data_IF_458205528630
#
_entry.id   IF_458205528630
#
_cell.length_a   1.000
_cell.length_b   1.000
_cell.length_c   1.000
_cell.angle_alpha   90.00
_cell.angle_beta   90.00
_cell.angle_gamma   90.00
#
_symmetry.space_group_name_H-M   'P 1'
#
loop_
_entity.id
_entity.type
_entity.pdbx_description
1 polymer ?
#
# COMPACT_ATOMS: atom_id res chain seq x y z
N UNK A 1 -26.83 -8.28 -39.12
CA UNK A 1 -25.95 -8.88 -38.60
C UNK A 1 -24.57 -7.97 -38.53
N UNK A 2 -23.43 -7.18 -37.54
CA UNK A 2 -22.37 -6.43 -37.49
C UNK A 2 -21.82 -6.78 -37.07
N UNK A 3 -20.01 -6.91 -37.89
CA UNK A 3 -19.02 -7.40 -37.20
C UNK A 3 -17.97 -6.37 -37.02
N UNK A 4 -17.84 -5.87 -35.73
CA UNK A 4 -16.56 -4.93 -35.48
C UNK A 4 -15.44 -5.55 -34.73
N UNK A 5 -14.33 -5.11 -35.57
CA UNK A 5 -13.24 -5.68 -35.43
C UNK A 5 -12.41 -4.58 -34.56
N UNK A 6 -11.69 -4.91 -33.67
CA UNK A 6 -11.05 -4.69 -32.84
C UNK A 6 -9.27 -5.09 -32.38
N UNK A 7 -8.73 -4.24 -32.23
CA UNK A 7 -7.29 -4.97 -31.74
C UNK A 7 -6.40 -5.16 -30.28
N UNK A 8 -6.54 -6.45 -29.99
CA UNK A 8 -6.24 -7.11 -28.67
C UNK A 8 -7.95 -7.50 -28.54
N UNK A 9 -8.29 -7.49 -26.87
CA UNK A 9 -9.33 -7.93 -26.29
C UNK A 9 -10.30 -6.76 -26.10
N UNK A 10 -11.46 -6.83 -27.16
CA UNK A 10 -12.53 -6.25 -27.46
C UNK A 10 -13.06 -5.58 -25.65
N UNK A 11 -12.88 -5.89 -24.84
CA UNK A 11 -13.04 -5.32 -23.50
C UNK A 11 -12.76 -4.89 -22.48
N UNK A 12 -10.82 -5.08 -22.75
CA UNK A 12 -9.98 -4.64 -22.00
C UNK A 12 -9.47 -3.06 -22.61
N UNK A 13 -9.70 -2.21 -22.36
CA UNK A 13 -9.90 -1.03 -23.13
C UNK A 13 -9.64 -0.60 -24.28
N UNK A 14 -10.48 -1.57 -25.16
CA UNK A 14 -11.50 -1.54 -26.34
C UNK A 14 -12.67 -0.85 -26.37
N UNK A 15 -13.07 -1.15 -27.72
CA UNK A 15 -14.18 -0.14 -28.37
C UNK A 15 -15.83 -1.20 -27.35
N UNK A 16 -15.40 -2.90 -26.81
CA UNK A 16 -16.82 -3.27 -26.52
C UNK A 16 -17.27 -2.52 -25.00
N UNK A 17 -16.55 -1.76 -24.29
CA UNK A 17 -17.21 -0.97 -22.99
C UNK A 17 -18.16 -0.09 -23.45
N UNK A 18 -17.95 0.86 -25.23
CA UNK A 18 -18.60 1.53 -25.20
C UNK A 18 -19.78 1.05 -26.18
N UNK A 19 -19.76 -0.24 -27.01
CA UNK A 19 -20.48 -1.00 -27.54
C UNK A 19 -21.32 -1.31 -26.27
N UNK A 20 -21.21 -2.07 -25.29
CA UNK A 20 -22.30 -2.44 -24.48
C UNK A 20 -22.67 -0.82 -23.62
N UNK A 21 -22.36 -0.04 -23.18
CA UNK A 21 -22.93 1.32 -22.90
C UNK A 21 -24.23 1.60 -23.77
N UNK A 22 -23.96 1.88 -24.88
CA UNK A 22 -25.12 1.49 -26.11
C UNK A 22 -25.93 0.94 -26.35
N UNK A 23 -25.70 -0.34 -25.78
CA UNK A 23 -26.58 -1.81 -26.12
C UNK A 23 -28.25 -0.95 -25.52
N UNK A 24 -29.00 -1.20 -26.80
CA UNK A 24 -30.51 -0.79 -26.72
C UNK A 24 -31.20 -2.13 -26.25
N UNK A 25 -32.06 -2.45 -25.61
CA UNK A 25 -33.32 -3.77 -25.07
C UNK A 25 -33.30 -4.31 -26.81
N UNK A 26 -33.19 -5.64 -26.83
CA UNK A 26 -33.11 -6.58 -27.79
C UNK A 26 -32.19 -6.33 -28.68
N UNK A 27 -30.93 -5.70 -28.46
CA UNK A 27 -29.60 -5.72 -29.55
C UNK A 27 -28.81 -7.34 -28.23
N UNK A 28 -28.01 -8.36 -28.94
CA UNK A 28 -27.08 -9.15 -29.18
C UNK A 28 -26.11 -8.95 -29.24
N UNK A 29 -25.22 -9.03 -28.15
CA UNK A 29 -23.91 -8.56 -28.54
C UNK A 29 -23.04 -9.87 -27.77
N UNK A 30 -22.28 -10.21 -29.03
CA UNK A 30 -21.05 -11.33 -28.41
C UNK A 30 -20.03 -10.91 -28.87
N UNK A 31 -19.09 -11.02 -27.62
CA UNK A 31 -17.80 -11.17 -27.78
C UNK A 31 -16.72 -12.06 -28.09
N UNK A 32 -15.73 -11.88 -29.20
CA UNK A 32 -14.20 -12.90 -29.10
C UNK A 32 -13.73 -12.47 -28.41
N UNK A 33 -12.49 -12.86 -27.25
CA UNK A 33 -11.59 -12.05 -27.04
C UNK A 33 -10.28 -12.66 -28.08
N UNK A 34 -9.28 -11.55 -27.85
CA UNK A 34 -8.36 -11.38 -28.18
C UNK A 34 -6.65 -11.73 -27.56
N UNK A 35 -5.66 -11.56 -27.84
CA UNK A 35 -5.08 -11.32 -27.31
C UNK A 35 -4.46 -10.19 -27.22
N UNK A 36 -3.99 -9.70 -25.95
CA UNK A 36 -3.62 -8.52 -26.03
C UNK A 36 -2.33 -8.02 -26.07
N UNK A 37 -1.77 -6.81 -25.79
CA UNK A 37 -0.53 -6.07 -26.47
C UNK A 37 0.55 -6.92 -25.42
N UNK A 38 0.38 -6.69 -24.07
CA UNK A 38 0.87 -7.04 -22.88
C UNK A 38 1.23 -8.88 -23.14
N UNK A 39 -0.02 -9.19 -23.01
CA UNK A 39 0.30 -10.79 -23.27
C UNK A 39 0.62 -11.22 -23.98
N UNK A 40 1.11 -10.94 -25.22
CA UNK A 40 1.81 -11.26 -26.73
C UNK A 40 3.05 -10.75 -26.13
N UNK A 41 3.87 -9.51 -25.44
CA UNK A 41 4.94 -9.40 -25.25
C UNK A 41 5.40 -9.96 -24.08
N UNK A 42 4.64 -10.55 -22.90
CA UNK A 42 4.89 -11.85 -21.77
C UNK A 42 5.55 -13.36 -22.44
N UNK A 43 4.44 -13.46 -23.44
CA UNK A 43 4.86 -14.58 -24.51
C UNK A 43 6.08 -14.74 -25.02
N UNK A 44 6.45 -13.71 -25.26
CA UNK A 44 7.97 -13.05 -26.10
C UNK A 44 9.07 -13.53 -24.91
N UNK A 45 8.56 -12.82 -23.98
CA UNK A 45 9.76 -12.72 -22.99
C UNK A 45 10.08 -14.10 -21.87
N UNK A 46 8.92 -15.05 -22.01
CA UNK A 46 8.58 -16.31 -21.67
C UNK A 46 8.36 -16.04 -20.15
N UNK A 47 7.32 -14.76 -19.78
CA UNK A 47 7.81 -14.62 -18.53
C UNK A 47 6.48 -15.10 -18.04
N UNK A 48 5.87 -15.17 -16.85
CA UNK A 48 4.44 -15.13 -16.34
C UNK A 48 3.81 -13.79 -15.58
N UNK A 49 2.49 -13.60 -16.18
CA UNK A 49 2.00 -11.90 -15.58
C UNK A 49 1.20 -12.00 -14.84
N UNK A 50 0.77 -13.15 -14.09
CA UNK A 50 -0.52 -13.80 -13.42
C UNK A 50 -0.22 -12.55 -11.82
N UNK A 51 1.10 -12.13 -11.55
CA UNK A 51 1.25 -10.87 -10.66
C UNK A 51 1.50 -9.24 -11.27
N UNK A 52 0.80 -9.32 -12.35
CA UNK A 52 1.30 -7.75 -12.94
C UNK A 52 0.56 -6.90 -12.79
N UNK A 53 0.79 -5.89 -12.52
CA UNK A 53 -0.59 -4.97 -12.01
C UNK A 53 -0.66 -3.80 -13.37
N UNK A 54 -1.41 -3.94 -13.86
CA UNK A 54 -2.07 -3.57 -15.02
C UNK A 54 -2.43 -2.28 -14.78
N UNK A 55 -1.57 -0.61 -15.86
CA UNK A 55 -2.19 0.36 -15.71
C UNK A 55 -2.31 0.88 -17.23
N UNK A 56 -3.32 1.76 -17.33
CA UNK A 56 -4.13 2.18 -18.73
C UNK A 56 -3.56 4.01 -18.37
N UNK A 57 -2.92 4.48 -19.13
CA UNK A 57 -3.10 5.97 -19.37
C UNK A 57 -3.18 6.41 -20.85
N UNK A 58 -3.68 5.65 -21.99
CA UNK A 58 -3.97 5.69 -23.09
C UNK A 58 -5.12 6.89 -23.73
N UNK A 59 -5.89 6.85 -22.41
CA UNK A 59 -7.42 7.42 -22.34
C UNK A 59 -7.09 8.76 -21.94
N UNK A 60 -6.34 9.55 -21.66
CA UNK A 60 -6.01 10.82 -21.23
C UNK A 60 -6.38 10.71 -19.47
N UNK A 61 -6.80 10.03 -18.27
CA UNK A 61 -6.46 10.18 -16.91
C UNK A 61 -5.55 10.41 -17.10
N UNK A 62 -5.40 10.75 -15.49
CA UNK A 62 -4.08 11.52 -14.86
C UNK A 62 -2.70 10.36 -14.56
N UNK A 63 -1.77 10.22 -14.67
CA UNK A 63 -0.93 9.69 -14.09
C UNK A 63 -1.18 9.09 -13.20
N UNK A 64 -1.07 7.66 -12.85
CA UNK A 64 -0.91 7.14 -11.60
C UNK A 64 0.64 6.61 -11.14
N UNK A 65 1.54 7.35 -11.65
CA UNK A 65 3.09 7.18 -11.07
C UNK A 65 3.27 6.63 -9.51
N UNK A 66 2.36 6.88 -9.00
CA UNK A 66 2.59 5.98 -7.15
C UNK A 66 2.52 5.03 -7.57
N UNK A 67 1.35 4.35 -8.19
CA UNK A 67 0.80 2.81 -8.08
C UNK A 67 1.82 2.22 -9.13
N UNK A 68 1.94 2.61 -10.27
CA UNK A 68 3.28 2.07 -11.02
C UNK A 68 4.17 1.80 -10.43
N UNK A 69 5.30 2.91 -9.84
CA UNK A 69 6.16 2.63 -8.42
C UNK A 69 6.07 1.60 -7.69
N UNK A 70 4.99 1.81 -6.72
CA UNK A 70 5.09 0.95 -5.81
C UNK A 70 4.34 -0.74 -6.73
N UNK A 71 4.10 -1.06 -7.48
CA UNK A 71 3.81 -2.22 -7.60
C UNK A 71 4.98 -3.24 -8.07
N UNK A 72 5.15 -4.56 -7.35
CA UNK A 72 6.32 -5.06 -8.11
C UNK A 72 6.87 -5.29 -9.36
N UNK A 73 5.50 -5.75 -9.77
CA UNK A 73 5.53 -5.96 -11.20
C UNK A 73 4.46 -4.91 -12.00
N UNK A 74 4.88 -4.16 -13.03
CA UNK A 74 3.69 -3.48 -13.66
C UNK A 74 3.69 -3.11 -14.83
N UNK A 75 2.59 -3.37 -15.64
CA UNK A 75 2.64 -3.02 -16.43
C UNK A 75 2.06 -1.74 -17.31
N UNK A 76 2.83 -0.72 -18.22
CA UNK A 76 1.69 0.53 -18.19
C UNK A 76 1.22 0.41 -19.52
N UNK A 77 0.32 0.65 -20.10
CA UNK A 77 -0.29 0.93 -21.82
C UNK A 77 -0.04 2.83 -21.67
N UNK A 78 0.82 2.85 -22.16
CA UNK A 78 1.12 3.95 -23.09
C UNK A 78 0.50 4.97 -23.91
N UNK A 79 0.29 6.12 -23.78
CA UNK A 79 -0.47 6.77 -25.18
C UNK A 79 0.10 8.16 -25.56
N UNK A 80 -0.43 9.16 -26.72
CA UNK A 80 0.20 10.12 -26.98
C UNK A 80 0.11 11.07 -25.84
N UNK A 81 -0.09 11.42 -24.59
CA UNK A 81 -0.24 12.64 -24.08
C UNK A 81 0.87 11.92 -22.68
N UNK A 82 1.04 10.88 -22.62
CA UNK A 82 2.34 9.98 -21.46
C UNK A 82 2.85 8.78 -22.90
N UNK A 83 3.93 9.23 -23.60
CA UNK A 83 4.43 7.89 -24.01
C UNK A 83 5.48 7.19 -22.70
N UNK A 84 6.15 5.98 -22.92
CA UNK A 84 6.55 5.13 -22.06
C UNK A 84 7.78 5.85 -21.30
N UNK A 85 8.50 6.79 -22.32
CA UNK A 85 9.77 7.41 -20.94
C UNK A 85 9.22 8.33 -20.32
N UNK A 86 8.53 9.09 -20.77
CA UNK A 86 7.40 10.30 -20.02
C UNK A 86 7.24 9.77 -18.95
N UNK A 87 5.98 8.62 -18.87
CA UNK A 87 6.02 7.78 -17.72
C UNK A 87 6.81 7.26 -16.72
N UNK A 88 8.05 6.54 -17.53
CA UNK A 88 9.18 6.43 -16.77
C UNK A 88 9.82 7.54 -16.09
N UNK A 89 10.08 8.78 -16.95
CA UNK A 89 9.99 9.84 -15.80
C UNK A 89 9.38 10.27 -14.70
N UNK A 90 8.11 10.54 -14.96
CA UNK A 90 6.91 10.67 -13.50
C UNK A 90 7.31 9.80 -12.83
N UNK A 91 7.56 8.67 -12.86
CA UNK A 91 7.99 7.47 -11.72
C UNK A 91 9.26 7.73 -11.08
N UNK A 92 10.33 8.07 -11.80
CA UNK A 92 11.70 8.74 -11.25
C UNK A 92 11.46 9.56 -10.48
N UNK A 93 10.84 10.89 -10.23
CA UNK A 93 10.61 12.06 -9.97
C UNK A 93 9.95 12.25 -8.74
N UNK A 94 9.28 11.14 -8.42
CA UNK A 94 8.28 10.73 -7.41
C UNK A 94 8.74 9.63 -6.42
N UNK A 95 9.36 8.66 -7.19
CA UNK A 95 10.34 7.46 -6.54
C UNK A 95 11.94 7.05 -7.24
N UNK A 96 12.99 7.88 -6.62
CA UNK A 96 13.91 8.10 -7.45
C UNK A 96 14.39 6.22 -7.00
N UNK A 97 14.34 6.09 -5.75
CA UNK A 97 15.36 4.64 -5.75
C UNK A 97 14.57 3.31 -7.25
N UNK A 98 13.64 3.77 -7.62
CA UNK A 98 13.19 2.80 -8.59
C UNK A 98 14.08 2.98 -9.85
N UNK A 99 14.87 3.96 -10.04
CA UNK A 99 16.42 3.75 -11.30
C UNK A 99 17.17 2.73 -11.73
N UNK A 100 17.11 1.88 -10.55
CA UNK A 100 17.78 0.76 -10.89
C UNK A 100 17.01 -0.53 -11.54
N UNK A 101 15.43 -0.19 -11.13
CA UNK A 101 14.98 -1.59 -11.50
C UNK A 101 14.58 -1.59 -12.91
N UNK A 102 14.86 -2.96 -12.94
CA UNK A 102 14.89 -3.70 -14.67
C UNK A 102 13.54 -3.23 -14.88
N UNK A 103 13.72 -2.72 -16.42
CA UNK A 103 12.36 -2.21 -17.06
C UNK A 103 12.19 -2.55 -18.64
N UNK A 104 11.54 -2.94 -19.53
CA UNK A 104 11.19 -3.42 -20.86
C UNK A 104 10.30 -1.76 -21.16
N UNK A 105 10.37 -1.01 -22.48
CA UNK A 105 9.58 -0.30 -23.39
C UNK A 105 9.51 -1.29 -24.77
N UNK A 106 8.27 -1.62 -25.05
CA UNK A 106 8.25 -2.01 -26.45
C UNK A 106 6.89 -1.10 -26.87
N UNK A 107 7.25 -1.58 -28.35
CA UNK A 107 6.88 -0.77 -29.11
C UNK A 107 6.14 -1.32 -30.32
N UNK A 108 4.96 -1.49 -30.52
CA UNK A 108 4.14 -1.70 -31.67
C UNK A 108 4.06 -3.57 -31.94
N UNK A 109 4.01 -4.40 -30.77
CA UNK A 109 4.09 -5.60 -30.78
C UNK A 109 3.24 -6.12 -31.27
N UNK A 110 3.62 -6.98 -32.07
CA UNK A 110 2.90 -8.21 -33.18
C UNK A 110 3.03 -7.44 -34.49
N UNK A 111 3.63 -6.06 -34.14
CA UNK A 111 3.95 -5.70 -35.99
C UNK A 111 5.51 -5.88 -36.77
N UNK A 112 5.52 -5.79 -37.75
CA UNK A 112 6.53 -5.69 -38.48
C UNK A 112 7.41 -4.85 -37.95
N UNK A 113 7.40 -3.81 -37.61
CA UNK A 113 8.22 -3.04 -36.95
C UNK A 113 8.09 -2.87 -35.49
N UNK A 114 8.10 -3.64 -35.14
CA UNK A 114 7.91 -4.42 -33.46
C UNK A 114 9.63 -3.74 -32.57
N UNK A 115 9.41 -3.27 -31.96
CA UNK A 115 10.77 -2.55 -31.11
C UNK A 115 10.42 -2.63 -29.25
N UNK A 116 11.85 -3.29 -28.82
CA UNK A 116 11.73 -4.05 -27.61
C UNK A 116 13.12 -3.43 -27.23
N UNK A 117 12.87 -2.43 -25.73
CA UNK A 117 14.18 -1.66 -25.41
C UNK A 117 14.08 -2.24 -24.06
N UNK A 118 15.63 -2.89 -23.41
CA UNK A 118 15.75 -3.14 -22.37
C UNK A 118 16.88 -2.53 -21.47
N UNK A 119 16.52 -2.44 -20.25
CA UNK A 119 17.47 -1.33 -19.73
C UNK A 119 16.95 -1.43 -17.90
N UNK A 120 17.52 -0.53 -16.97
CA UNK A 120 17.05 0.07 -16.34
C UNK A 120 16.12 1.10 -16.05
N UNK A 121 15.18 1.23 -15.44
CA UNK A 121 13.76 2.43 -15.35
C UNK A 121 14.86 3.84 -15.60
N UNK A 122 15.87 4.00 -14.77
CA UNK A 122 17.05 5.46 -15.22
C UNK A 122 16.96 5.40 -17.09
N UNK A 123 17.69 4.42 -17.57
CA UNK A 123 18.01 4.56 -18.71
C UNK A 123 17.03 4.64 -19.75
N UNK A 124 15.81 4.36 -19.49
CA UNK A 124 14.78 4.13 -20.55
C UNK A 124 13.54 5.14 -20.28
N UNK A 125 13.70 5.52 -18.91
CA UNK A 125 13.38 7.84 -18.68
C UNK A 125 13.97 8.62 -20.26
N UNK A 126 15.26 7.77 -20.47
CA UNK A 126 15.74 9.40 -21.74
C UNK A 126 15.44 8.29 -23.01
N UNK A 127 14.69 7.35 -22.97
CA UNK A 127 15.21 6.39 -24.93
C UNK A 127 13.80 7.27 -25.21
N UNK A 128 14.07 7.36 -26.70
CA UNK A 128 13.07 8.16 -27.55
C UNK A 128 12.21 6.58 -27.83
N UNK A 129 10.65 6.97 -27.30
CA UNK A 129 9.77 5.77 -27.86
C UNK A 129 8.56 6.61 -28.42
N UNK A 130 7.66 5.69 -29.00
CA UNK A 130 6.32 6.68 -29.89
C UNK A 130 5.30 5.92 -28.73
N UNK A 131 3.95 6.60 -28.78
CA UNK A 131 2.70 6.66 -28.08
C UNK A 131 2.25 5.15 -27.95
N UNK A 132 1.88 4.61 -28.67
CA UNK A 132 2.31 2.75 -28.91
C UNK A 132 2.74 2.36 -28.34
N UNK A 133 3.44 2.33 -27.11
CA UNK A 133 4.10 1.43 -26.29
C UNK A 133 3.58 0.96 -24.81
N UNK A 134 4.13 -0.46 -24.21
CA UNK A 134 4.00 -0.72 -23.32
C UNK A 134 5.49 -0.55 -22.24
N UNK A 135 5.18 0.00 -21.16
CA UNK A 135 6.55 0.04 -19.92
C UNK A 135 6.10 -0.69 -19.39
N UNK A 136 6.96 -2.23 -18.99
CA UNK A 136 7.05 -3.23 -17.96
C UNK A 136 7.90 -2.44 -17.07
N UNK A 137 7.80 -2.77 -15.31
CA UNK A 137 8.70 -2.80 -14.42
C UNK A 137 8.80 -3.36 -13.38
N UNK A 138 9.70 -4.39 -13.67
CA UNK A 138 10.29 -5.79 -12.69
C UNK A 138 10.37 -5.31 -11.00
N UNK A 139 10.17 -6.32 -10.38
CA UNK A 139 10.82 -6.20 -9.47
C UNK A 139 12.03 -5.72 -9.18
N UNK A 140 12.33 -5.27 -7.72
CA UNK A 140 13.94 -4.56 -7.73
C UNK A 140 14.76 -6.21 -7.33
N UNK A 141 14.04 -6.73 -7.22
CA UNK A 141 15.43 -8.03 -7.25
C UNK A 141 15.67 -8.90 -8.16
N UNK A 142 15.16 -7.93 -9.39
CA UNK A 142 15.50 -8.72 -11.13
C UNK A 142 16.73 -7.39 -11.53
N UNK A 143 17.10 -6.40 -10.69
CA UNK A 143 18.21 -5.95 -10.74
C UNK A 143 19.74 -6.44 -11.72
N UNK A 144 20.19 -7.66 -10.91
CA UNK A 144 21.11 -8.39 -11.27
C UNK A 144 21.03 -9.43 -12.47
N UNK A 145 20.20 -9.52 -12.79
CA UNK A 145 19.79 -10.32 -14.11
C UNK A 145 19.86 -9.40 -15.42
N UNK A 146 21.16 -9.64 -15.91
CA UNK A 146 22.05 -9.44 -17.23
C UNK A 146 20.57 -9.09 -17.93
N UNK A 147 20.79 -8.24 -19.28
CA UNK A 147 19.27 -7.99 -20.36
C UNK A 147 20.78 -8.63 -21.59
N UNK A 148 21.59 -9.64 -21.38
CA UNK A 148 22.21 -10.09 -22.25
C UNK A 148 21.86 -11.54 -22.75
N UNK A 149 20.90 -12.20 -21.65
CA UNK A 149 20.75 -13.65 -22.22
C UNK A 149 19.20 -14.05 -21.98
N UNK A 150 18.66 -12.69 -22.96
CA UNK A 150 17.11 -13.19 -23.31
C UNK A 150 17.01 -14.50 -24.86
N UNK A 151 18.00 -14.75 -25.55
CA UNK A 151 18.33 -15.35 -25.85
C UNK A 151 18.44 -16.80 -25.45
N UNK A 152 18.76 -16.99 -24.23
CA UNK A 152 19.56 -18.72 -24.28
C UNK A 152 19.41 -19.01 -22.38
N UNK A 153 18.04 -18.87 -22.42
CA UNK A 153 17.56 -19.91 -20.57
C UNK A 153 16.76 -21.19 -20.53
N UNK A 154 17.35 -22.14 -21.26
CA UNK A 154 16.79 -22.71 -20.73
C UNK A 154 16.98 -23.26 -19.18
N UNK A 155 16.31 -23.72 -18.42
CA UNK A 155 16.35 -24.44 -17.25
C UNK A 155 17.16 -23.60 -16.07
N UNK A 156 16.61 -23.25 -14.76
CA UNK A 156 17.02 -22.74 -13.60
C UNK A 156 15.94 -22.56 -12.68
N UNK A 157 15.08 -23.28 -12.07
CA UNK A 157 14.09 -23.16 -11.19
C UNK A 157 15.02 -22.34 -10.01
N UNK A 158 15.47 -21.13 -10.25
CA UNK A 158 15.42 -20.06 -9.19
C UNK A 158 13.85 -20.24 -8.58
N UNK A 159 13.92 -20.58 -6.87
CA UNK A 159 12.30 -20.53 -6.17
C UNK A 159 12.54 -18.73 -5.99
N UNK A 160 11.23 -18.04 -7.22
CA UNK A 160 11.03 -16.67 -6.44
C UNK A 160 10.37 -17.55 -5.23
N UNK A 161 10.66 -16.87 -3.86
CA UNK A 161 10.30 -16.44 -2.78
C UNK A 161 9.46 -15.18 -2.75
N UNK A 162 8.16 -15.74 -2.95
CA UNK A 162 7.20 -14.94 -2.80
C UNK A 162 7.72 -14.17 -1.26
N UNK A 163 7.71 -12.68 -1.17
CA UNK A 163 7.59 -12.06 -0.10
C UNK A 163 6.99 -12.45 0.51
N UNK A 164 7.31 -13.08 1.42
CA UNK A 164 6.86 -13.72 2.79
C UNK A 164 5.87 -12.24 3.59
N UNK A 165 4.67 -12.10 3.16
CA UNK A 165 3.88 -11.07 4.36
C UNK A 165 3.76 -11.95 5.76
N UNK A 166 4.99 -11.59 6.59
CA UNK A 166 5.39 -12.06 7.88
C UNK A 166 4.52 -10.77 8.71
N UNK A 167 3.37 -10.88 9.41
CA UNK A 167 3.01 -10.34 10.45
C UNK A 167 3.79 -10.29 11.75
N UNK A 168 4.48 -8.90 12.40
CA UNK A 168 4.76 -9.17 13.28
C UNK A 168 6.39 -9.04 13.02
N UNK A 169 6.67 -7.97 12.18
CA UNK A 169 7.99 -7.72 11.53
C UNK A 169 9.06 -7.66 13.06
N UNK A 170 10.63 -8.05 13.03
CA UNK A 170 11.19 -8.02 13.80
C UNK A 170 11.48 -6.27 14.50
N UNK A 171 11.53 -6.51 15.43
CA UNK A 171 11.85 -4.88 16.08
C UNK A 171 13.10 -4.29 15.48
N UNK A 172 14.01 -5.02 15.00
CA UNK A 172 15.50 -4.37 14.63
C UNK A 172 15.05 -3.72 13.15
N UNK A 173 13.67 -4.15 12.67
CA UNK A 173 13.25 -2.99 11.21
C UNK A 173 13.15 -2.00 11.40
N UNK A 174 13.01 -1.38 12.59
CA UNK A 174 12.21 -0.08 13.11
C UNK A 174 13.64 0.93 13.92
N UNK A 175 14.07 1.73 13.93
CA UNK A 175 14.70 2.91 14.47
C UNK A 175 13.32 2.94 15.91
N UNK A 176 13.96 2.96 17.07
CA UNK A 176 13.20 3.24 18.15
C UNK A 176 13.92 3.94 19.70
N UNK A 177 13.09 4.71 19.99
CA UNK A 177 13.70 5.31 21.54
C UNK A 177 13.15 4.68 22.49
N UNK A 178 14.45 4.12 23.59
CA UNK A 178 14.70 3.59 24.91
C UNK A 178 13.55 2.26 25.02
N UNK A 179 13.55 1.22 23.44
CA UNK A 179 12.57 0.57 23.34
C UNK A 179 10.59 0.63 23.53
N UNK A 180 10.92 1.78 23.15
CA UNK A 180 9.45 2.72 23.08
C UNK A 180 9.04 1.72 21.63
N UNK A 181 8.54 0.63 21.13
CA UNK A 181 7.97 0.30 20.46
C UNK A 181 6.98 -0.96 20.31
N UNK A 182 5.89 -1.25 19.93
CA UNK A 182 4.69 -2.23 19.88
C UNK A 182 5.32 -3.53 19.78
N UNK A 183 5.43 -4.28 20.13
CA UNK A 183 6.54 -6.12 20.50
C UNK A 183 6.02 -6.41 19.28
N UNK A 184 6.44 -7.19 18.34
CA UNK A 184 6.00 -7.91 17.36
C UNK A 184 4.84 -8.89 17.69
N UNK A 185 4.86 -9.47 18.78
CA UNK A 185 3.60 -10.00 18.73
C UNK A 185 2.28 -9.21 19.21
N UNK A 186 2.51 -8.20 19.80
CA UNK A 186 1.58 -7.35 20.32
C UNK A 186 0.89 -6.61 18.76
N UNK A 187 2.00 -6.48 17.97
CA UNK A 187 1.65 -5.57 16.66
C UNK A 187 1.06 -6.82 16.12
N UNK A 188 1.15 -7.57 15.67
CA UNK A 188 0.49 -8.82 14.99
C UNK A 188 -1.00 -9.07 15.22
N UNK A 189 -1.15 -9.13 16.63
CA UNK A 189 -2.33 -9.26 17.33
C UNK A 189 -3.36 -7.57 16.88
N UNK A 190 -2.64 -6.43 16.82
CA UNK A 190 -2.99 -5.52 16.68
C UNK A 190 -3.50 -5.26 15.09
N UNK A 191 -2.77 -5.84 14.52
CA UNK A 191 -3.27 -5.30 12.97
C UNK A 191 -4.10 -6.56 12.00
N UNK A 192 -4.11 -7.78 13.09
CA UNK A 192 -5.40 -9.14 13.34
C UNK A 192 -6.24 -8.08 13.34
N UNK A 193 -6.45 -7.34 14.31
CA UNK A 193 -7.69 -6.75 15.34
C UNK A 193 -8.75 -5.81 14.14
N UNK A 194 -7.37 -5.17 13.60
CA UNK A 194 -7.97 -3.93 12.28
C UNK A 194 -8.81 -4.81 11.01
N UNK A 195 -8.37 -5.82 11.06
CA UNK A 195 -8.62 -6.40 9.88
C UNK A 195 -8.75 -5.63 8.62
N UNK A 196 -7.83 -5.73 8.41
CA UNK A 196 -6.60 -4.34 7.36
C UNK A 196 -7.47 -4.44 5.96
N UNK A 197 -8.50 -3.90 5.08
CA UNK A 197 -8.62 -4.15 3.92
C UNK A 197 -7.93 -4.03 2.94
N UNK A 198 -8.05 -4.04 1.73
CA UNK A 198 -7.55 -4.10 0.30
C UNK A 198 -6.83 -2.69 0.05
N UNK A 199 -7.73 -1.81 0.58
CA UNK A 199 -7.87 -0.24 0.24
C UNK A 199 -8.69 0.20 1.17
N UNK A 200 -8.58 1.68 1.18
CA UNK A 200 -9.13 2.31 2.35
C UNK A 200 -8.23 3.49 2.84
N UNK A 201 -8.88 3.75 4.02
CA UNK A 201 -7.65 4.50 5.36
C UNK A 201 -7.76 4.36 6.19
N UNK A 202 -6.69 3.87 6.90
CA UNK A 202 -6.09 3.88 8.40
C UNK A 202 -5.48 4.76 9.08
N UNK A 203 -6.04 5.31 9.86
CA UNK A 203 -5.01 5.99 10.72
C UNK A 203 -4.41 5.45 11.87
N UNK A 204 -3.06 6.07 12.40
CA UNK A 204 -2.47 5.76 13.49
C UNK A 204 -2.20 6.25 14.31
N UNK A 205 -3.06 6.81 15.25
CA UNK A 205 -3.13 7.84 16.23
C UNK A 205 -2.30 7.38 17.70
N UNK A 206 -1.22 8.41 17.56
CA UNK A 206 -0.17 8.47 18.62
C UNK A 206 0.86 7.07 18.50
N UNK A 207 1.51 7.25 16.93
CA UNK A 207 2.30 6.37 15.95
C UNK A 207 3.29 6.31 16.79
N UNK A 208 3.84 6.67 17.82
CA UNK A 208 5.55 6.37 18.53
C UNK A 208 6.69 6.14 17.44
N UNK A 209 6.50 4.92 17.31
CA UNK A 209 8.31 4.98 16.07
C UNK A 209 7.68 4.46 15.35
N UNK A 210 6.16 4.38 14.85
CA UNK A 210 5.34 4.50 13.21
C UNK A 210 4.90 3.09 13.07
N UNK A 211 5.63 1.91 14.28
CA UNK A 211 5.79 0.50 13.67
C UNK A 211 4.57 0.14 13.44
N UNK A 212 3.34 0.41 14.06
CA UNK A 212 1.81 -0.25 13.15
C UNK A 212 1.78 0.31 12.15
N UNK A 213 1.37 1.34 12.18
CA UNK A 213 0.99 2.03 10.55
C UNK A 213 1.73 1.85 9.78
N UNK A 214 3.72 1.14 9.60
CA UNK A 214 4.23 1.17 8.43
C UNK A 214 4.21 -0.11 8.32
N UNK A 215 4.02 -1.33 9.12
CA UNK A 215 3.87 -2.65 9.31
C UNK A 215 2.08 -3.18 8.49
N UNK A 216 1.34 -2.03 8.59
CA UNK A 216 0.03 -2.19 8.39
C UNK A 216 0.30 -1.61 6.42
N UNK A 217 1.19 -0.48 6.03
CA UNK A 217 1.37 0.14 4.79
C UNK A 217 2.26 -0.93 3.96
N UNK A 218 3.51 -1.65 4.67
CA UNK A 218 4.00 -2.76 3.95
C UNK A 218 2.88 -3.97 3.67
N UNK A 219 2.00 -4.52 4.60
CA UNK A 219 0.85 -5.88 4.56
C UNK A 219 -0.06 -5.28 3.58
N UNK A 220 -0.55 -3.34 3.26
CA UNK A 220 -1.53 -3.36 2.30
C UNK A 220 -0.78 -1.69 1.37
N UNK A 221 -0.33 -2.34 0.76
CA UNK A 221 0.38 -1.52 -0.32
C UNK A 221 -0.99 -0.25 -0.93
N UNK A 222 -2.29 -0.78 -1.15
CA UNK A 222 -3.63 -0.19 -1.74
C UNK A 222 -3.77 0.55 -0.32
N UNK A 223 -3.60 0.58 1.19
CA UNK A 223 -4.44 1.13 1.83
C UNK A 223 -3.32 2.77 2.75
N UNK A 224 -4.16 3.57 2.06
CA UNK A 224 -3.59 4.77 2.88
C UNK A 224 -3.69 4.92 4.41
N UNK A 225 -2.38 4.97 4.37
CA UNK A 225 -1.86 5.13 6.26
C UNK A 225 -1.50 6.76 6.51
N UNK A 226 -1.92 7.00 7.53
CA UNK A 226 -1.68 8.21 8.01
C UNK A 226 -1.63 8.37 9.61
N UNK A 227 -0.18 8.43 9.91
CA UNK A 227 -0.09 8.50 11.36
C UNK A 227 0.08 10.02 11.63
N UNK A 228 -0.36 9.84 12.86
CA UNK A 228 -0.26 10.90 13.95
C UNK A 228 0.30 11.39 15.12
N UNK A 229 1.24 11.56 15.32
CA UNK A 229 2.50 11.86 16.37
C UNK A 229 2.60 13.42 16.88
N UNK A 230 3.14 13.91 17.93
CA UNK A 230 3.21 15.16 18.55
C UNK A 230 4.29 15.59 18.46
N UNK A 231 5.40 14.72 18.92
CA UNK A 231 6.25 14.76 19.59
C UNK A 231 7.64 14.87 17.60
N UNK A 232 8.27 15.55 17.86
CA UNK A 232 9.23 16.21 16.58
C UNK A 232 10.19 14.92 16.33
N UNK A 233 11.33 14.79 17.13
CA UNK A 233 11.50 13.86 17.21
C UNK A 233 11.04 12.62 17.22
N UNK A 234 10.29 11.95 17.88
CA UNK A 234 9.32 11.03 16.99
C UNK A 234 8.80 10.56 15.67
N UNK A 235 8.42 11.90 14.90
CA UNK A 235 8.02 12.39 13.52
C UNK A 235 9.32 11.75 12.84
N UNK A 236 10.64 12.81 13.14
CA UNK A 236 11.23 12.51 12.28
C UNK A 236 11.91 10.73 12.07
N UNK A 237 11.78 10.02 13.05
CA UNK A 237 12.08 8.51 13.28
C UNK A 237 11.04 7.93 12.41
N UNK A 238 9.76 8.53 12.74
CA UNK A 238 8.82 7.51 11.95
C UNK A 238 9.52 7.97 10.02
N UNK A 239 9.91 8.84 10.12
CA UNK A 239 10.03 9.57 8.76
C UNK A 239 11.22 8.76 8.12
N UNK A 240 12.05 8.38 8.80
CA UNK A 240 13.15 7.84 8.71
C UNK A 240 12.98 6.08 8.42
N UNK A 241 12.68 5.72 9.57
CA UNK A 241 12.05 3.73 9.23
C UNK A 241 10.97 3.51 8.00
N UNK A 242 10.15 5.27 7.94
CA UNK A 242 9.33 5.33 6.49
C UNK A 242 10.13 5.08 5.32
N UNK A 243 11.59 5.61 5.14
CA UNK A 243 12.34 5.81 4.20
C UNK A 243 13.57 4.44 4.09
N UNK A 244 13.12 3.77 4.84
CA UNK A 244 14.30 2.86 5.12
C UNK A 244 13.33 1.67 4.86
N UNK A 245 12.24 1.63 5.15
CA UNK A 245 11.34 0.22 4.26
C UNK A 245 11.15 0.49 3.22
N UNK A 246 10.43 1.73 2.84
CA UNK A 246 10.36 2.40 1.09
C UNK A 246 9.17 2.36 1.50
N UNK A 247 8.27 2.35 2.23
CA UNK A 247 6.87 2.69 2.57
C UNK A 247 6.71 4.08 1.31
N UNK A 248 5.80 4.16 0.64
CA UNK A 248 5.56 5.24 0.06
C UNK A 248 3.68 5.48 0.46
N UNK A 249 2.90 4.67 0.79
CA UNK A 249 1.11 5.01 1.13
C UNK A 249 1.28 5.41 2.47
N UNK A 250 2.41 5.78 3.53
CA UNK A 250 2.42 6.42 4.51
C UNK A 250 2.38 7.90 4.71
N UNK A 251 1.43 9.17 5.47
CA UNK A 251 1.58 10.43 5.08
C UNK A 251 1.46 10.40 6.73
N UNK A 252 2.61 11.09 7.24
CA UNK A 252 2.62 11.29 8.82
C UNK A 252 1.84 13.12 9.11
N UNK A 253 1.55 13.23 9.95
CA UNK A 253 0.41 14.65 10.21
C UNK A 253 1.34 14.95 11.77
N UNK A 254 2.73 16.02 11.75
CA UNK A 254 2.98 15.91 12.79
C UNK A 254 1.95 17.11 13.68
N UNK A 255 2.02 16.76 15.12
CA UNK A 255 0.90 17.35 16.42
C UNK A 255 -0.36 16.97 17.02
N UNK A 256 -0.72 17.73 18.22
CA UNK A 256 -1.51 16.83 18.69
C UNK A 256 -3.11 16.16 18.26
N UNK A 257 -3.58 15.03 18.22
CA UNK A 257 -3.99 14.15 17.48
C UNK A 257 -5.86 15.00 17.65
N UNK A 258 -6.00 15.26 18.64
CA UNK A 258 -7.22 16.17 18.72
C UNK A 258 -7.61 17.04 17.90
N UNK A 259 -6.38 18.50 17.96
CA UNK A 259 -6.29 19.04 17.30
C UNK A 259 -5.96 18.76 15.43
N UNK A 260 -5.39 17.72 15.19
CA UNK A 260 -5.01 17.21 13.67
C UNK A 260 -6.51 17.19 13.15
N UNK A 261 -6.74 16.13 13.98
CA UNK A 261 -8.34 15.78 13.69
C UNK A 261 -9.47 16.40 13.53
N UNK A 262 -9.52 17.60 14.37
CA UNK A 262 -10.30 18.65 14.26
C UNK A 262 -10.14 20.24 13.16
N UNK A 263 -9.45 20.06 13.15
CA UNK A 263 -8.63 20.88 12.14
C UNK A 263 -8.99 20.12 10.75
N UNK A 264 -9.20 18.87 10.29
CA UNK A 264 -9.43 18.66 9.04
C UNK A 264 -10.74 18.13 8.72
N UNK A 265 -11.97 18.44 9.74
CA UNK A 265 -13.33 18.51 9.46
C UNK A 265 -13.68 19.30 8.18
N UNK A 266 -14.72 19.12 7.32
CA UNK A 266 -14.75 19.63 6.10
C UNK A 266 -16.47 20.54 6.42
N UNK A 267 -15.82 21.86 6.75
CA UNK A 267 -16.56 22.63 6.81
C UNK A 267 -15.46 23.61 6.30
N UNK A 268 -16.81 24.79 5.27
CA UNK A 268 -16.05 25.73 4.02
C UNK A 268 -15.10 26.42 4.89
N UNK A 269 -14.13 26.50 5.12
CA UNK A 269 -12.85 26.99 5.38
C UNK A 269 -11.71 27.35 4.68
N UNK A 270 -11.37 28.62 4.25
CA UNK A 270 -10.01 29.15 3.50
C UNK A 270 -8.96 28.34 3.20
N UNK A 271 -8.05 27.92 2.44
CA UNK A 271 -7.09 26.82 2.58
C UNK A 271 -5.46 27.47 2.95
N UNK A 272 -5.78 26.88 4.49
CA UNK A 272 -4.55 27.36 4.88
C UNK A 272 -3.49 26.42 4.45
N UNK A 273 -2.54 27.11 4.09
CA UNK A 273 -1.01 26.52 3.50
C UNK A 273 -0.72 25.44 5.15
N UNK A 274 -0.15 24.03 4.61
CA UNK A 274 0.28 23.34 5.50
C UNK A 274 -0.39 22.01 5.92
N UNK A 275 -0.92 21.18 5.46
CA UNK A 275 -1.07 19.66 5.59
C UNK A 275 -2.19 19.39 5.21
N UNK A 276 -1.80 17.91 3.98
CA UNK A 276 -3.24 17.53 3.73
C UNK A 276 -4.34 17.44 4.49
N UNK A 277 -5.53 17.38 3.91
CA UNK A 277 -6.58 17.52 4.37
C UNK A 277 -6.92 15.46 4.73
N UNK A 278 -6.73 15.42 6.04
CA UNK A 278 -6.87 13.84 7.06
C UNK A 278 -8.16 13.30 6.53
N UNK A 279 -8.12 12.31 5.71
CA UNK A 279 -9.33 11.37 4.76
C UNK A 279 -10.03 10.78 5.83
N UNK A 280 -11.49 10.95 6.19
CA UNK A 280 -12.24 9.72 7.14
C UNK A 280 -11.82 8.21 6.84
N UNK A 281 -11.36 7.93 7.89
CA UNK A 281 -10.74 6.34 8.58
C UNK A 281 -11.74 5.53 8.11
N UNK A 282 -11.27 3.73 7.16
CA UNK A 282 -11.88 2.64 7.41
C UNK A 282 -11.53 2.10 8.67
N UNK A 283 -10.47 2.59 8.82
CA UNK A 283 -9.61 1.84 10.31
C UNK A 283 -8.71 2.62 10.93
N UNK A 284 -9.14 2.96 12.31
CA UNK A 284 -8.71 3.22 13.38
C UNK A 284 -7.55 2.36 14.33
N UNK A 285 -6.46 2.65 14.52
CA UNK A 285 -4.93 2.68 15.70
C UNK A 285 -4.95 3.83 16.76
N UNK A 286 -5.44 3.29 18.08
CA UNK A 286 -4.97 4.12 19.07
C UNK A 286 -3.82 3.80 19.56
N UNK A 287 -2.29 4.11 20.13
CA UNK A 287 -1.66 3.52 20.50
C UNK A 287 -1.35 4.28 21.95
N UNK A 288 -1.89 5.17 21.93
CA UNK A 288 -1.80 5.95 23.61
C UNK A 288 -2.82 7.24 23.38
N UNK A 289 -3.23 7.41 24.47
CA UNK A 289 -4.22 8.65 24.47
C UNK A 289 -3.95 9.27 26.05
N UNK A 290 -3.16 8.59 26.65
CA UNK A 290 -3.68 9.36 28.48
C UNK A 290 -4.30 9.38 28.87
N UNK A 291 -4.47 11.20 29.46
CA UNK A 291 -6.28 11.49 29.60
C UNK A 291 -6.82 11.95 28.76
N UNK A 292 -6.34 12.36 27.80
CA UNK A 292 -7.42 12.90 26.51
C UNK A 292 -7.81 11.53 25.62
N UNK A 293 -7.64 10.88 26.34
CA UNK A 293 -8.30 9.04 25.22
C UNK A 293 -9.88 9.32 25.33
N UNK A 294 -10.67 9.33 26.42
CA UNK A 294 -12.25 9.35 25.83
C UNK A 294 -12.86 10.38 24.63
N UNK A 295 -12.11 11.37 24.95
CA UNK A 295 -12.49 12.56 23.83
C UNK A 295 -11.33 11.97 22.42
N UNK A 296 -10.60 11.38 22.28
CA UNK A 296 -9.69 11.06 21.11
C UNK A 296 -10.56 10.02 20.72
N UNK A 297 -11.14 9.07 21.57
CA UNK A 297 -11.81 8.00 20.50
C UNK A 297 -13.12 8.68 20.09
N UNK A 298 -13.85 9.40 20.97
CA UNK A 298 -15.04 10.16 20.38
C UNK A 298 -14.93 10.46 18.87
N UNK A 299 -14.08 11.48 18.87
CA UNK A 299 -13.14 12.19 17.86
C UNK A 299 -13.12 11.58 16.33
N UNK A 300 -12.36 10.28 17.04
CA UNK A 300 -12.51 9.02 15.75
C UNK A 300 -13.67 8.50 15.54
N UNK A 301 -14.13 7.84 16.38
CA UNK A 301 -15.66 7.21 16.15
C UNK A 301 -16.60 8.35 15.33
N UNK A 302 -16.90 9.56 15.49
CA UNK A 302 -17.21 10.66 14.72
C UNK A 302 -16.93 10.76 13.19
N UNK A 303 -15.93 10.02 12.59
CA UNK A 303 -15.53 10.28 11.68
C UNK A 303 -15.02 8.85 10.84
N UNK A 304 -15.44 8.05 11.47
CA UNK A 304 -15.03 6.32 11.17
C UNK A 304 -16.30 6.14 10.21
N UNK A 305 -15.82 5.69 9.01
CA UNK A 305 -16.63 5.39 8.16
C UNK A 305 -17.72 4.40 8.10
N UNK A 306 -18.76 3.70 7.58
CA UNK A 306 -19.98 2.62 8.05
C UNK A 306 -18.97 1.27 7.58
N UNK A 307 -19.15 0.28 8.77
CA UNK A 307 -18.29 -0.80 8.82
C UNK A 307 -16.83 -0.96 9.10
N UNK A 308 -17.01 1.06 9.77
CA UNK A 308 -14.91 1.05 10.49
C UNK A 308 -14.61 0.22 11.49
N UNK A 309 -13.89 0.11 11.99
CA UNK A 309 -13.16 -0.43 13.69
C UNK A 309 -12.16 0.41 13.86
N UNK A 310 -12.05 0.84 15.39
CA UNK A 310 -11.18 1.74 16.23
C UNK A 310 -10.62 0.27 16.83
N UNK A 311 -9.31 -0.28 17.20
CA UNK A 311 -8.34 -1.22 18.24
C UNK A 311 -7.48 0.17 18.51
N UNK A 312 -7.58 -0.41 20.17
CA UNK A 312 -6.67 0.45 20.97
C UNK A 312 -6.11 -0.68 21.96
N UNK A 313 -4.90 -0.09 22.15
CA UNK A 313 -4.06 -1.22 23.24
C UNK A 313 -3.88 0.27 24.45
N UNK A 314 -3.67 -0.82 25.29
CA UNK A 314 -3.90 -0.03 26.76
C UNK A 314 -2.76 -0.99 27.79
N UNK A 315 -2.13 -0.47 28.04
CA UNK A 315 -0.93 -0.80 29.22
C UNK A 315 -0.71 -0.31 30.88
N UNK A 316 -2.01 0.62 30.93
CA UNK A 316 -2.50 0.93 32.53
C UNK A 316 -3.74 0.47 32.86
N UNK A 317 -4.16 0.71 33.93
CA UNK A 317 -5.32 0.52 34.71
C UNK A 317 -6.50 1.47 34.07
N UNK A 318 -5.60 2.62 34.01
CA UNK A 318 -6.95 3.66 34.15
C UNK A 318 -7.28 3.86 32.53
N UNK A 319 -6.24 3.45 31.21
CA UNK A 319 -6.73 3.62 30.12
C UNK A 319 -7.73 2.24 30.08
N UNK A 320 -7.22 1.19 30.58
CA UNK A 320 -8.03 -0.35 31.00
C UNK A 320 -9.33 0.09 31.05
N UNK A 321 -9.55 0.71 32.02
CA UNK A 321 -11.13 0.77 33.24
C UNK A 321 -12.04 2.36 31.75
N UNK A 322 -11.23 2.86 31.27
CA UNK A 322 -11.67 4.17 30.31
C UNK A 322 -12.63 3.39 29.14
N UNK A 323 -11.91 2.07 28.68
CA UNK A 323 -12.14 1.69 27.27
C UNK A 323 -13.08 0.28 27.93
N UNK A 324 -13.06 -0.14 29.07
CA UNK A 324 -14.00 -0.64 29.46
C UNK A 324 -15.49 0.05 29.51
N UNK A 325 -15.21 1.06 30.19
CA UNK A 325 -16.79 2.06 30.58
C UNK A 325 -17.08 3.04 28.85
N UNK A 326 -16.00 3.24 27.98
CA UNK A 326 -17.01 3.76 26.68
C UNK A 326 -17.39 3.02 25.90
N UNK A 327 -18.72 3.50 25.22
CA UNK A 327 -19.17 3.30 24.53
C UNK A 327 -19.49 1.40 24.09
N UNK A 328 -20.20 0.68 25.46
CA UNK A 328 -20.31 -0.43 25.97
C UNK A 328 -20.87 -1.01 24.94
N UNK A 329 -21.72 -0.48 23.45
CA UNK A 329 -23.26 -1.17 23.00
C UNK A 329 -22.32 -1.44 21.91
N UNK A 330 -20.62 -0.60 21.53
CA UNK A 330 -19.69 -0.65 20.57
C UNK A 330 -18.68 -1.59 20.22
N UNK A 331 -18.95 -1.68 21.29
CA UNK A 331 -17.56 -3.09 21.89
C UNK A 331 -17.58 -4.45 21.79
N UNK A 332 -16.87 -4.41 20.23
CA UNK A 332 -16.57 -6.06 19.77
C UNK A 332 -15.55 -7.27 20.67
N UNK A 333 -15.02 -6.51 21.92
CA UNK A 333 -14.59 -7.08 22.90
C UNK A 333 -13.23 -6.91 22.98
N UNK A 334 -12.71 -7.52 23.75
CA UNK A 334 -11.01 -7.33 24.29
C UNK A 334 -9.97 -8.39 24.26
N UNK A 335 -8.83 -8.35 24.10
CA UNK A 335 -7.92 -9.43 24.71
C UNK A 335 -6.91 -8.84 25.50
N UNK A 336 -6.54 -9.89 26.33
CA UNK A 336 -5.39 -9.75 26.91
C UNK A 336 -4.04 -10.17 26.67
N UNK A 337 -2.81 -10.05 26.08
CA UNK A 337 -1.69 -10.49 26.03
C UNK A 337 -0.67 -10.43 27.05
N UNK A 338 -0.33 -11.29 27.57
CA UNK A 338 1.13 -11.37 28.40
C UNK A 338 2.44 -12.35 27.59
N UNK A 339 3.24 -11.74 27.13
CA UNK A 339 4.35 -11.97 26.62
C UNK A 339 5.49 -12.25 27.58
N UNK A 340 6.48 -13.09 27.88
CA UNK A 340 7.26 -13.60 28.13
C UNK A 340 8.88 -13.96 27.45
N UNK A 341 9.74 -13.33 27.12
CA UNK A 341 10.92 -13.54 26.27
C UNK A 341 12.06 -13.87 26.74
N UNK A 342 12.21 -15.33 26.50
CA UNK A 342 13.63 -15.86 26.56
C UNK A 342 14.61 -15.10 27.14
N UNK A 343 15.69 -14.64 28.45
CA UNK A 343 16.58 -14.60 28.17
C UNK A 343 17.74 -15.01 28.70
N UNK A 344 18.94 -15.68 28.26
CA UNK A 344 20.37 -16.19 28.92
C UNK A 344 20.11 -15.45 30.61
N UNK A 345 20.86 -16.66 31.42
CA UNK A 345 21.02 -16.34 32.70
C UNK A 345 22.40 -16.40 32.78
N UNK A 346 22.81 -17.50 32.43
CA UNK A 346 23.82 -18.34 32.10
C UNK A 346 24.42 -18.70 30.68
N UNK A 347 25.72 -19.06 30.97
CA UNK A 347 26.21 -20.02 29.63
C UNK A 347 25.49 -21.16 29.13
N UNK A 348 24.42 -21.85 29.70
CA UNK A 348 23.78 -23.07 29.98
C UNK A 348 22.42 -23.05 30.20
N UNK A 349 21.89 -21.85 30.46
CA UNK A 349 21.03 -21.94 31.33
C UNK A 349 19.86 -20.26 30.63
N UNK A 350 18.84 -20.50 30.61
CA UNK A 350 17.81 -19.46 30.18
C UNK A 350 16.58 -18.92 31.04
N UNK A 351 16.23 -17.78 31.17
CA UNK A 351 15.17 -17.47 31.99
C UNK A 351 13.85 -16.80 31.08
N UNK A 352 12.71 -16.75 31.29
CA UNK A 352 11.57 -16.16 30.75
C UNK A 352 11.74 -14.84 31.47
N UNK A 353 11.53 -13.56 30.80
CA UNK A 353 11.43 -12.67 31.40
C UNK A 353 10.06 -11.62 31.20
N UNK A 354 9.38 -11.41 32.01
CA UNK A 354 8.02 -11.25 31.26
C UNK A 354 7.68 -9.87 31.38
N UNK A 355 7.19 -8.97 30.06
CA UNK A 355 6.89 -8.30 29.52
C UNK A 355 5.52 -7.24 29.79
N UNK A 356 4.78 -6.07 30.24
CA UNK A 356 3.90 -5.64 30.84
C UNK A 356 2.88 -6.01 29.63
N UNK A 357 1.68 -6.27 30.65
CA UNK A 357 0.08 -7.13 30.28
C UNK A 357 -0.19 -5.56 28.88
N UNK A 358 -0.39 -6.17 28.23
CA UNK A 358 -1.56 -5.54 27.20
C UNK A 358 -2.73 -6.03 26.49
N UNK A 359 -3.50 -4.90 27.05
CA UNK A 359 -4.93 -4.98 26.50
C UNK A 359 -5.67 -4.82 24.97
N UNK A 360 -6.48 -5.32 24.30
CA UNK A 360 -6.54 -4.52 22.79
C UNK A 360 -7.79 -4.64 22.72
N UNK A 361 -8.73 -3.42 22.57
CA UNK A 361 -9.85 -3.45 22.50
C UNK A 361 -10.17 -3.23 21.22
N UNK A 362 -11.68 -4.01 20.69
CA UNK A 362 -12.09 -3.64 19.80
C UNK A 362 -13.45 -3.03 19.47
N UNK A 363 -13.64 -1.88 18.70
CA UNK A 363 -14.78 -1.36 18.50
C UNK A 363 -15.60 -1.32 17.35
N UNK A 364 -16.55 -1.34 17.30
CA UNK A 364 -17.73 -0.91 15.49
C UNK A 364 -17.99 0.18 15.38
N UNK A 365 -17.84 1.04 14.58
CA UNK A 365 -18.89 2.22 14.48
C UNK A 365 -20.57 2.21 14.18
N UNK A 366 -21.31 1.02 13.87
CA UNK A 366 -22.89 0.68 14.62
C UNK A 366 -22.55 -0.19 15.99
N UNK A 367 -23.33 0.24 16.23
CA UNK A 367 -23.69 -1.08 17.71
C UNK A 367 -23.80 -2.26 17.86
N UNK A 368 -23.43 -2.97 18.49
CA UNK A 368 -23.89 -4.67 18.22
C UNK A 368 -24.98 -4.78 18.69
N UNK A 369 -25.88 -5.45 18.62
CA UNK A 369 -27.29 -5.85 18.43
C UNK A 369 -27.21 -7.37 19.35
#
# INVERSE_FOLDING_TARGET
RVVVLASGDALYHGLGGTLAALRKPGDDLAYHPGITAFQALFCRLGLPWQDARLFCVHSGEGLPSRGIAEAPLSVTYAGSRYPAHAIARAVLDTHPASARRAAIIAERIGSDDERILSGTLGELADAACGPTSILVIFPAAHADCHAQDAAATTRGSASIQAPILALGLPEEAFERENNLITASDVRAVILSRLRLPAWGTLWDVGAGSGSVGLEAAALRPDLSIHGIEWNPERCAMIERNRLSMGIANYTLHPGNALSVIHASCPEPRAPSACGGILPDPDRVFIGGGGKDLPALLTACRDRLRPNGLIVVSAVTLESFGTLLSWAPDHRAGFCRIDIANERPLAKTSHHLTPQNTIYVFTFHNEAIS
#
